data_IF_425066098862
#
_entry.id   IF_425066098862
#
_cell.length_a   1.000
_cell.length_b   1.000
_cell.length_c   1.000
_cell.angle_alpha   90.00
_cell.angle_beta   90.00
_cell.angle_gamma   90.00
#
_symmetry.space_group_name_H-M   'P 1'
#
loop_
_entity.id
_entity.type
_entity.pdbx_description
1 polymer ?
#
# COMPACT_ATOMS: atom_id res chain seq x y z
N UNK A 1 17.95 5.90 11.72
CA UNK A 1 17.06 6.71 12.38
C UNK A 1 17.96 7.91 13.45
N UNK A 2 18.30 9.10 13.33
CA UNK A 2 19.35 9.38 14.24
C UNK A 2 18.68 9.95 16.10
N UNK A 3 17.76 10.17 15.56
CA UNK A 3 16.86 10.03 17.15
C UNK A 3 16.77 9.23 17.88
N UNK A 4 16.54 7.82 17.22
CA UNK A 4 16.23 6.34 18.67
C UNK A 4 17.22 5.56 17.82
N UNK A 5 18.65 6.06 17.44
CA UNK A 5 19.22 5.54 17.37
C UNK A 5 19.53 3.78 16.53
N UNK A 6 18.70 3.44 16.23
CA UNK A 6 17.75 1.97 15.90
C UNK A 6 17.99 2.01 13.82
N UNK A 7 18.49 0.88 13.48
CA UNK A 7 18.76 0.39 12.20
C UNK A 7 16.88 0.42 11.68
N UNK A 8 16.67 0.75 10.63
CA UNK A 8 15.35 0.34 9.96
C UNK A 8 15.43 -0.86 9.13
N UNK A 9 14.32 -1.53 9.12
CA UNK A 9 14.10 -3.20 8.34
C UNK A 9 14.66 -2.59 6.62
N UNK A 10 14.77 -3.16 6.24
CA UNK A 10 15.04 -3.33 4.43
C UNK A 10 13.77 -3.66 3.76
N UNK A 11 13.61 -2.20 3.68
CA UNK A 11 12.69 -3.00 2.28
C UNK A 11 11.77 -0.67 2.07
N UNK A 12 11.21 -0.25 1.35
CA UNK A 12 10.28 1.02 1.33
C UNK A 12 8.70 0.77 1.68
N UNK A 13 8.44 1.54 2.20
CA UNK A 13 6.61 1.32 2.84
C UNK A 13 6.08 1.85 1.41
N UNK A 14 5.10 1.15 1.41
CA UNK A 14 4.42 1.21 0.85
C UNK A 14 3.23 1.70 1.37
N UNK A 15 2.51 3.12 0.76
CA UNK A 15 1.27 3.80 1.00
C UNK A 15 -0.11 3.66 0.44
N UNK A 16 -1.25 3.28 0.17
CA UNK A 16 -2.26 2.89 -0.31
C UNK A 16 -3.25 3.92 -0.50
N UNK A 17 -3.24 4.28 0.42
CA UNK A 17 -4.29 5.55 1.10
C UNK A 17 -3.44 6.87 0.66
N UNK A 18 -2.24 7.32 0.95
CA UNK A 18 -1.71 8.31 0.85
C UNK A 18 -0.85 8.52 -0.16
N UNK A 19 -0.31 9.84 -0.80
CA UNK A 19 0.44 10.21 -1.64
C UNK A 19 1.18 11.50 -1.03
N UNK A 20 2.57 11.42 -1.04
CA UNK A 20 3.57 12.48 -0.97
C UNK A 20 3.16 13.80 -1.83
N UNK A 21 2.90 14.53 -1.02
CA UNK A 21 2.29 16.06 -2.10
C UNK A 21 3.89 17.09 -1.56
N UNK A 22 4.32 16.89 -0.48
CA UNK A 22 5.60 17.32 -0.50
C UNK A 22 6.08 17.15 0.45
N UNK A 23 7.69 17.25 0.75
CA UNK A 23 8.90 17.06 1.75
C UNK A 23 10.11 18.42 1.64
N UNK A 24 9.65 18.95 3.12
CA UNK A 24 10.92 19.72 2.61
C UNK A 24 12.48 19.36 2.63
N UNK A 25 13.50 20.10 2.59
CA UNK A 25 14.87 19.62 2.08
C UNK A 25 15.46 18.81 3.41
N UNK A 26 15.43 19.25 4.46
CA UNK A 26 15.54 18.43 5.95
C UNK A 26 15.22 17.42 6.62
N UNK A 27 14.09 16.81 5.37
CA UNK A 27 12.84 16.30 6.06
C UNK A 27 12.52 16.10 6.76
N UNK A 28 12.11 17.20 7.86
CA UNK A 28 11.22 17.53 9.07
C UNK A 28 9.72 17.63 8.99
N UNK A 29 9.57 18.17 7.78
CA UNK A 29 7.95 18.41 7.18
C UNK A 29 7.95 17.64 6.18
N UNK A 30 6.53 16.36 6.14
CA UNK A 30 6.22 15.13 5.22
C UNK A 30 4.52 16.02 4.69
N UNK A 31 4.12 16.28 3.55
CA UNK A 31 2.74 16.92 3.59
C UNK A 31 1.78 15.42 2.68
N UNK A 32 1.11 15.05 3.30
CA UNK A 32 0.49 13.67 2.48
C UNK A 32 -1.10 14.04 2.46
N UNK A 33 -1.52 14.20 1.20
CA UNK A 33 -2.18 13.92 0.22
C UNK A 33 -3.28 12.79 0.35
N UNK A 34 -4.67 12.51 1.00
CA UNK A 34 -5.66 11.31 1.00
C UNK A 34 -6.15 11.00 -0.91
N UNK A 35 -6.09 9.92 -0.81
CA UNK A 35 -6.14 9.65 -2.32
C UNK A 35 -7.96 9.44 -2.62
N UNK A 36 -8.16 10.01 -3.72
CA UNK A 36 -9.43 9.66 -3.85
C UNK A 36 -10.30 8.33 -3.76
N UNK A 37 -11.12 8.14 -3.42
CA UNK A 37 -11.72 6.82 -3.58
C UNK A 37 -11.91 6.18 -5.03
N UNK A 38 -11.53 4.66 -4.88
CA UNK A 38 -12.03 3.85 -6.31
C UNK A 38 -12.46 4.06 -6.80
N UNK A 39 -13.26 4.24 -8.27
CA UNK A 39 -14.63 4.83 -8.89
C UNK A 39 -15.10 2.80 -9.10
N UNK A 40 -14.38 2.13 -8.91
CA UNK A 40 -14.54 0.57 -9.09
C UNK A 40 -15.25 0.49 -7.70
N UNK A 41 -15.73 1.17 -6.47
CA UNK A 41 -15.89 0.71 -5.22
C UNK A 41 -14.64 -0.67 -4.54
N UNK A 42 -13.43 -0.31 -5.20
CA UNK A 42 -12.89 -1.55 -4.43
C UNK A 42 -12.07 -0.17 -3.53
N UNK A 43 -11.63 -1.41 -2.81
CA UNK A 43 -9.97 -0.60 -1.63
C UNK A 43 -9.07 -0.38 -2.36
N UNK A 44 -8.29 0.98 -1.69
CA UNK A 44 -7.43 1.34 -2.72
C UNK A 44 -6.34 0.76 -2.50
N UNK A 45 -6.26 -0.37 -1.24
CA UNK A 45 -5.10 -1.12 -1.55
C UNK A 45 -5.00 -2.49 -2.66
N UNK A 46 -6.55 -2.50 -3.09
CA UNK A 46 -6.83 -3.72 -4.50
C UNK A 46 -7.04 -3.07 -5.69
N UNK A 47 -6.48 -1.76 -5.60
CA UNK A 47 -6.82 -0.41 -6.81
C UNK A 47 -5.34 -0.75 -6.87
N UNK A 48 -4.01 -0.25 -5.80
CA UNK A 48 -2.96 -0.42 -6.55
C UNK A 48 -2.26 -1.21 -6.59
N UNK A 49 -2.73 -2.62 -6.09
CA UNK A 49 -2.11 -3.66 -6.60
C UNK A 49 -2.53 -4.60 -7.32
N UNK A 50 -3.63 -4.11 -8.10
CA UNK A 50 -3.79 -4.08 -9.71
C UNK A 50 -2.98 -3.36 -10.66
N UNK A 51 -3.13 -1.88 -10.16
CA UNK A 51 -1.91 -1.32 -11.00
C UNK A 51 -0.54 -1.74 -11.05
N UNK A 52 0.07 -2.51 -10.13
CA UNK A 52 1.31 -3.10 -9.69
C UNK A 52 1.48 -4.36 -10.81
N UNK A 53 0.37 -4.70 -11.41
CA UNK A 53 0.14 -6.16 -11.84
C UNK A 53 -0.31 -7.70 -11.31
N UNK A 54 -0.56 -7.07 -10.14
CA UNK A 54 -0.84 -8.34 -8.97
C UNK A 54 -2.15 -8.58 -9.52
N UNK A 55 -2.51 -10.30 -9.99
CA UNK A 55 -3.54 -10.95 -10.27
C UNK A 55 -4.13 -11.39 -8.37
N UNK A 56 -5.67 -10.86 -8.88
CA UNK A 56 -6.43 -11.80 -7.36
C UNK A 56 -5.86 -13.07 -7.80
N UNK A 57 -5.50 -13.64 -6.87
CA UNK A 57 -6.07 -14.95 -6.12
C UNK A 57 -6.90 -15.51 -6.60
N UNK A 58 -7.56 -16.08 -7.84
CA UNK A 58 -8.93 -16.57 -7.63
C UNK A 58 -9.10 -17.86 -6.54
N UNK A 59 -9.81 -17.44 -5.39
CA UNK A 59 -10.37 -18.39 -4.35
C UNK A 59 -10.74 -20.20 -5.47
N UNK A 60 -9.66 -20.72 -4.98
CA UNK A 60 -9.61 -22.36 -5.92
C UNK A 60 -10.91 -22.27 -4.46
N UNK A 61 -12.05 -22.97 -5.37
CA UNK A 61 -13.45 -23.27 -4.82
C UNK A 61 -12.60 -24.45 -4.23
N UNK A 62 -12.33 -24.97 -3.05
CA UNK A 62 -11.98 -26.09 -2.99
C UNK A 62 -13.21 -27.04 -2.83
N UNK A 63 -13.18 -27.81 -3.95
CA UNK A 63 -14.36 -28.94 -4.28
C UNK A 63 -13.98 -30.07 -3.07
N UNK A 64 -14.60 -29.70 -1.81
CA UNK A 64 -14.73 -30.86 -0.91
C UNK A 64 -15.53 -31.81 -0.93
N UNK A 65 -14.41 -32.99 -1.36
CA UNK A 65 -14.99 -34.24 -2.00
C UNK A 65 -15.85 -34.78 -0.75
N UNK A 66 -17.19 -35.22 -0.57
CA UNK A 66 -17.25 -35.91 -0.15
C UNK A 66 -17.69 -37.07 -0.52
N UNK A 67 -16.92 -38.31 -0.51
CA UNK A 67 -17.24 -39.80 -0.69
C UNK A 67 -16.45 -40.10 -0.22
#
# INVERSE_FOLDING_TARGET
DRVRGAKLPPGNLKLHTLEEAYTTDNWIVRIYKVKPLDNLGRTLQQAAAFGEGKKRRAKSKRRSGNN
#
